data_IF_659488468453
#
_entry.id   IF_659488468453
#
_cell.length_a   1.000
_cell.length_b   1.000
_cell.length_c   1.000
_cell.angle_alpha   90.00
_cell.angle_beta   90.00
_cell.angle_gamma   90.00
#
_symmetry.space_group_name_H-M   'P 1'
#
loop_
_entity.id
_entity.type
_entity.pdbx_description
1 polymer ?
#
# COMPACT_ATOMS: atom_id res chain seq x y z
N UNK A 1 -38.82 1.56 2.59
CA UNK A 1 -38.33 2.62 3.72
C UNK A 1 -37.00 1.06 4.19
N UNK A 2 -36.11 1.46 4.56
CA UNK A 2 -35.01 0.82 4.77
C UNK A 2 -33.68 -0.10 3.52
N UNK A 3 -33.64 0.82 2.83
CA UNK A 3 -31.62 0.41 1.82
C UNK A 3 -31.22 1.18 2.67
N UNK A 4 -30.71 -0.03 3.40
CA UNK A 4 -29.55 -0.37 4.30
C UNK A 4 -28.41 -0.73 3.33
N UNK A 5 -27.45 0.41 2.99
CA UNK A 5 -26.05 0.29 2.82
C UNK A 5 -25.55 -0.90 2.44
N UNK A 6 -25.64 -1.23 0.89
CA UNK A 6 -24.43 -1.98 0.57
C UNK A 6 -23.04 -1.24 0.51
N UNK A 7 -22.04 -0.82 1.51
CA UNK A 7 -21.04 -0.32 1.28
C UNK A 7 -20.30 -0.81 0.05
N UNK A 8 -20.61 -0.65 -0.79
CA UNK A 8 -19.99 -0.95 -2.22
C UNK A 8 -18.51 0.18 -2.06
N UNK A 9 -17.50 -0.44 -1.61
CA UNK A 9 -16.69 -0.18 -1.79
C UNK A 9 -15.85 -0.80 -3.34
N UNK A 10 -15.99 0.42 -4.23
CA UNK A 10 -16.19 -0.16 -5.32
C UNK A 10 -14.54 -0.14 -5.76
N UNK A 11 -13.90 -1.25 -6.48
CA UNK A 11 -12.49 -1.17 -6.39
C UNK A 11 -11.87 -2.66 -6.41
N UNK A 12 -10.51 -3.03 -6.52
CA UNK A 12 -9.99 -4.28 -6.33
C UNK A 12 -9.74 -4.12 -4.75
N UNK A 13 -10.33 -5.21 -4.02
CA UNK A 13 -10.24 -5.27 -2.92
C UNK A 13 -8.53 -4.97 -1.93
N UNK A 14 -8.36 -4.60 -1.53
CA UNK A 14 -6.48 -4.30 -1.14
C UNK A 14 -6.23 -5.37 -0.55
N UNK A 15 -5.32 -6.53 -1.53
CA UNK A 15 -4.37 -8.10 -0.62
C UNK A 15 -3.52 -7.75 0.13
N UNK A 16 -3.10 -5.96 0.28
CA UNK A 16 -2.20 -6.15 1.69
C UNK A 16 -2.48 -5.00 2.19
N UNK A 17 -2.77 -5.55 3.72
CA UNK A 17 -3.12 -4.79 5.06
C UNK A 17 -2.07 -3.33 4.74
N UNK A 18 -2.07 -2.15 5.18
CA UNK A 18 -2.11 -0.66 4.81
C UNK A 18 -0.34 -0.85 5.67
N UNK A 19 -0.45 -1.11 7.24
CA UNK A 19 0.77 -1.43 7.96
C UNK A 19 1.82 -1.96 6.85
N UNK A 20 1.62 -3.12 5.94
CA UNK A 20 3.25 -3.84 5.30
C UNK A 20 2.97 -3.00 4.52
N UNK A 21 2.31 -2.45 4.20
CA UNK A 21 2.67 -1.30 3.31
C UNK A 21 3.28 -0.14 3.98
N UNK A 22 3.44 0.33 4.89
CA UNK A 22 4.23 1.61 5.92
C UNK A 22 5.56 0.79 6.22
N UNK A 23 5.30 -0.47 6.59
CA UNK A 23 6.31 -1.06 7.37
C UNK A 23 7.53 -1.20 6.16
N UNK A 24 7.07 -1.78 4.90
CA UNK A 24 7.98 -1.96 3.81
C UNK A 24 8.47 -0.31 3.46
N UNK A 25 7.81 1.00 3.13
CA UNK A 25 8.47 1.91 3.49
C UNK A 25 9.80 2.08 4.42
N UNK A 26 8.92 2.33 5.42
CA UNK A 26 10.15 2.42 7.07
C UNK A 26 11.26 1.78 6.32
N UNK A 27 11.33 0.36 6.26
CA UNK A 27 12.66 -0.10 6.10
C UNK A 27 13.20 0.39 4.71
N UNK A 28 12.78 0.88 3.75
CA UNK A 28 13.48 1.65 3.01
C UNK A 28 13.90 2.45 2.85
N UNK A 29 12.87 3.42 3.47
CA UNK A 29 13.71 4.88 4.39
C UNK A 29 14.92 4.78 5.56
N UNK A 30 14.66 3.46 5.83
CA UNK A 30 15.74 2.99 6.60
C UNK A 30 17.10 2.77 6.60
N UNK A 31 17.09 1.67 5.43
CA UNK A 31 18.27 1.20 4.33
C UNK A 31 18.86 2.30 3.26
N UNK A 32 17.88 2.73 2.78
CA UNK A 32 18.18 3.55 1.31
C UNK A 32 17.86 2.99 0.23
N UNK A 33 17.55 1.51 0.60
CA UNK A 33 17.95 0.59 -0.86
C UNK A 33 16.86 1.03 -2.41
N UNK A 34 17.15 0.61 -3.01
CA UNK A 34 16.19 0.86 -4.35
C UNK A 34 15.05 -0.38 -4.16
N UNK A 35 14.15 0.33 -4.53
CA UNK A 35 12.73 -0.99 -4.56
C UNK A 35 12.92 -1.76 -5.28
N UNK A 36 13.62 -2.35 -5.69
CA UNK A 36 13.76 -3.51 -6.55
C UNK A 36 14.83 -4.83 -5.40
N UNK A 37 15.31 -4.12 -4.49
CA UNK A 37 16.09 -4.68 -3.38
C UNK A 37 15.15 -5.25 -2.28
N UNK A 38 14.04 -5.13 -2.11
CA UNK A 38 13.03 -4.77 -1.12
C UNK A 38 12.93 -6.43 -0.98
N UNK A 39 13.17 -6.42 0.56
CA UNK A 39 13.09 -8.03 0.79
C UNK A 39 11.61 -8.80 0.39
N UNK A 40 11.71 -9.97 0.12
CA UNK A 40 10.20 -10.77 -0.26
C UNK A 40 9.69 -11.17 0.54
N UNK A 41 9.60 -10.40 1.77
CA UNK A 41 8.47 -10.79 2.99
C UNK A 41 7.61 -9.39 2.82
N UNK A 42 8.10 -8.38 2.29
CA UNK A 42 7.37 -7.28 2.07
C UNK A 42 6.32 -7.70 0.80
N UNK A 43 5.14 -6.90 0.72
CA UNK A 43 4.52 -6.95 -0.37
C UNK A 43 5.15 -6.34 -1.82
N UNK A 44 4.77 -6.81 -2.59
CA UNK A 44 5.70 -6.61 -3.78
C UNK A 44 6.26 -4.94 -3.85
N UNK A 45 6.96 -4.79 -4.74
CA UNK A 45 7.60 -3.52 -4.57
C UNK A 45 6.60 -2.40 -5.38
N UNK A 46 6.24 -3.20 -6.06
CA UNK A 46 5.46 -2.27 -7.18
C UNK A 46 4.23 -1.46 -6.46
N UNK A 47 3.77 -2.35 -5.35
CA UNK A 47 2.25 -1.73 -4.77
C UNK A 47 3.00 -1.38 -3.36
N UNK A 48 4.26 -1.08 -3.41
CA UNK A 48 4.32 -0.20 -2.18
C UNK A 48 4.70 1.44 -2.77
N UNK A 49 5.72 1.21 -3.99
CA UNK A 49 5.73 2.12 -4.80
C UNK A 49 4.55 2.83 -5.20
N UNK A 50 3.57 2.36 -6.10
CA UNK A 50 2.37 2.57 -5.77
C UNK A 50 1.67 3.63 -5.01
N UNK A 51 1.63 3.09 -3.76
CA UNK A 51 0.67 3.38 -2.49
C UNK A 51 1.45 4.59 -1.89
N UNK A 52 2.95 4.25 -2.18
CA UNK A 52 3.75 6.18 -1.64
C UNK A 52 3.63 6.97 -3.12
N UNK A 53 3.30 7.08 -4.16
CA UNK A 53 3.48 7.74 -5.18
C UNK A 53 1.87 8.79 -4.71
N UNK A 54 0.95 7.36 -4.43
CA UNK A 54 -0.63 8.02 -4.33
C UNK A 54 -0.70 9.01 -3.34
N UNK A 55 0.40 8.30 -2.20
CA UNK A 55 -0.22 9.61 -0.71
C UNK A 55 0.90 10.65 -1.17
N UNK A 56 2.17 10.74 -1.87
CA UNK A 56 2.81 11.83 -2.39
C UNK A 56 1.94 13.22 -3.05
N UNK A 57 1.19 12.33 -3.85
CA UNK A 57 0.34 13.04 -4.79
C UNK A 57 -0.88 13.86 -3.97
N UNK A 58 -1.50 13.02 -2.68
CA UNK A 58 -2.55 13.38 -2.39
C UNK A 58 -2.10 14.44 -0.96
N UNK A 59 -1.18 14.56 -0.78
CA UNK A 59 -0.41 15.53 0.31
C UNK A 59 -0.91 17.12 -0.44
#
# INVERSE_FOLDING_TARGET
MFAYLSDQKMGRPRVHPVRKIVNALFYQVRTGCAWRLLPHDFPPHQTVSSSYYRWQKAG
#
